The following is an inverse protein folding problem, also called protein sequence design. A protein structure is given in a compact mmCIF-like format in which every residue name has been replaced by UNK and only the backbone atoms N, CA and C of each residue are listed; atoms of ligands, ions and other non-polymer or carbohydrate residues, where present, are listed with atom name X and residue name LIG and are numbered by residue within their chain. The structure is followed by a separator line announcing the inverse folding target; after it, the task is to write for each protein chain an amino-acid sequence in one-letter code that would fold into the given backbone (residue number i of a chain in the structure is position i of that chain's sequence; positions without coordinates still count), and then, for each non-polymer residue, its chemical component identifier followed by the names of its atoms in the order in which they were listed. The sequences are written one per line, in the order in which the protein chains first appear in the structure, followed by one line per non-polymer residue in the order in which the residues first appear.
data_IF_133580475092
#
_entry.id   IF_133580475092
#
_cell.length_a   1.000
_cell.length_b   1.000
_cell.length_c   1.000
_cell.angle_alpha   90.00
_cell.angle_beta   90.00
_cell.angle_gamma   90.00
#
_symmetry.space_group_name_H-M   'P 1'
#
loop_
_entity.id
_entity.type
_entity.pdbx_description
1 polymer ?
#
# COMPACT_ATOMS: atom_id res chain seq x y z
N UNK A 1 -12.31 19.35 0.91
CA UNK A 1 -12.03 18.21 -0.34
C UNK A 1 -11.06 17.02 1.05
N UNK A 2 -11.81 15.86 0.97
CA UNK A 2 -10.54 15.02 1.91
C UNK A 2 -9.48 14.85 0.77
N UNK A 3 -8.11 14.41 1.75
CA UNK A 3 -7.46 14.13 0.87
C UNK A 3 -7.16 12.73 0.68
N UNK A 4 -7.29 12.27 -0.40
CA UNK A 4 -7.29 10.56 -1.13
C UNK A 4 -6.21 9.77 0.18
N UNK A 5 -6.60 8.81 0.49
CA UNK A 5 -5.16 7.84 1.17
C UNK A 5 -4.24 7.50 0.12
N UNK A 6 -2.99 7.33 -0.01
CA UNK A 6 -1.84 6.72 -0.92
C UNK A 6 -1.99 5.52 -0.46
N UNK A 7 -2.34 4.40 -0.37
CA UNK A 7 -2.37 2.89 -0.31
C UNK A 7 -0.96 2.10 -1.06
N UNK A 8 0.10 2.01 -0.22
CA UNK A 8 1.28 1.27 -0.85
C UNK A 8 1.51 0.00 -0.49
N UNK A 9 2.07 -0.82 -1.77
CA UNK A 9 2.29 -2.53 -1.16
C UNK A 9 3.34 -2.59 -0.24
N UNK A 10 3.31 -3.48 0.50
CA UNK A 10 4.37 -3.90 1.54
C UNK A 10 4.69 -5.37 0.87
N UNK A 11 5.97 -6.22 0.58
CA UNK A 11 5.83 -7.56 0.23
C UNK A 11 7.01 -7.92 1.44
N UNK A 12 8.04 -7.05 1.96
CA UNK A 12 9.07 -7.39 2.81
C UNK A 12 9.22 -6.06 3.80
N UNK A 13 9.84 -6.39 4.87
CA UNK A 13 9.86 -5.24 5.63
C UNK A 13 10.43 -3.91 5.33
N UNK A 14 11.41 -4.29 4.45
CA UNK A 14 12.11 -2.81 3.57
C UNK A 14 11.42 -2.43 2.74
N UNK A 15 10.48 -3.17 2.22
CA UNK A 15 9.12 -2.32 1.76
C UNK A 15 8.18 -1.85 2.31
N UNK A 16 7.86 -2.12 3.45
CA UNK A 16 7.51 -1.90 4.56
C UNK A 16 7.67 -0.02 4.89
N UNK A 17 8.85 -0.32 5.14
CA UNK A 17 10.11 1.16 5.31
C UNK A 17 10.14 2.21 4.69
N UNK A 18 10.13 1.21 2.89
CA UNK A 18 10.03 2.40 2.13
C UNK A 18 9.00 3.30 1.85
N UNK A 19 7.36 2.16 1.79
CA UNK A 19 6.06 3.10 2.03
C UNK A 19 5.72 3.54 3.09
N UNK A 20 6.44 3.23 4.49
CA UNK A 20 5.80 4.31 5.53
C UNK A 20 7.08 5.40 5.26
N UNK A 21 8.36 5.03 5.12
CA UNK A 21 8.83 6.44 5.15
C UNK A 21 8.97 7.62 3.79
N UNK A 22 8.32 7.43 2.59
CA UNK A 22 8.20 7.79 1.74
C UNK A 22 6.90 8.56 1.91
N UNK A 23 6.11 8.50 2.52
CA UNK A 23 4.91 9.16 3.15
C UNK A 23 3.64 8.34 2.61
N UNK A 24 3.54 6.84 2.66
CA UNK A 24 2.09 6.31 2.15
C UNK A 24 1.52 6.13 3.56
N UNK A 25 -0.26 6.80 3.48
CA UNK A 25 -1.07 7.12 4.51
C UNK A 25 -1.49 5.58 5.03
N UNK A 26 -1.54 4.60 4.11
CA UNK A 26 -1.54 2.87 4.53
C UNK A 26 -0.58 2.51 3.60
N UNK A 27 -0.38 1.08 4.35
CA UNK A 27 0.11 0.05 3.48
C UNK A 27 -0.95 -1.44 3.50
N UNK A 28 -0.43 -2.31 2.41
CA UNK A 28 -1.43 -3.26 2.53
C UNK A 28 -0.62 -4.81 2.20
N UNK A 29 -0.59 -5.40 2.69
CA UNK A 29 -0.23 -6.91 2.76
C UNK A 29 -0.93 -8.17 2.64
N UNK A 30 -0.23 -9.60 3.01
CA UNK A 30 -0.81 -10.78 2.80
C UNK A 30 0.40 -11.29 4.17
N UNK A 31 -0.71 -11.72 4.98
CA UNK A 31 -0.45 -12.71 5.97
C UNK A 31 -0.19 -14.51 5.83
N UNK A 32 0.58 -14.94 5.68
CA UNK A 32 0.29 -16.72 4.94
C UNK A 32 -0.37 -17.23 3.89
N UNK A 33 -0.72 -18.07 3.68
CA UNK A 33 -1.78 -18.64 2.69
C UNK A 33 -2.83 -18.03 2.20
N UNK A 34 -3.70 -17.10 2.71
CA UNK A 34 -5.16 -17.02 2.14
C UNK A 34 -4.42 -15.14 1.06
N UNK A 35 -3.89 -14.74 0.20
CA UNK A 35 -3.72 -13.84 0.04
C UNK A 35 -3.14 -14.16 -1.58
N UNK A 36 -3.64 -13.20 -2.85
CA UNK A 36 -3.19 -13.73 -3.88
C UNK A 36 -1.79 -13.45 -4.31
N UNK A 37 -1.04 -12.65 -3.30
CA UNK A 37 0.64 -13.30 -3.90
C UNK A 37 1.37 -14.06 -2.79
N UNK A 38 0.68 -15.11 -2.48
CA UNK A 38 1.24 -16.16 -1.46
C UNK A 38 3.20 -16.03 -1.86
N UNK A 39 3.39 -16.21 -2.72
CA UNK A 39 5.05 -15.66 -2.95
C UNK A 39 5.24 -14.72 -2.50
N UNK A 40 5.17 -13.67 -1.71
CA UNK A 40 5.60 -12.67 -1.43
C UNK A 40 5.98 -13.39 -0.24
N UNK A 41 7.14 -12.80 0.64
CA UNK A 41 7.52 -12.45 2.09
C UNK A 41 6.66 -12.71 2.53
N UNK A 42 5.64 -12.17 2.52
CA UNK A 42 4.11 -11.88 3.61
C UNK A 42 4.63 -11.51 4.89
N UNK A 43 3.67 -11.46 6.11
CA UNK A 43 4.52 -11.23 7.12
C UNK A 43 3.87 -11.80 8.51
N UNK A 44 4.17 -13.12 9.16
CA UNK A 44 3.25 -14.17 9.80
C UNK A 44 4.09 -13.87 11.22
N UNK A 45 3.82 -14.63 12.11
CA UNK A 45 4.24 -14.44 13.55
C UNK A 45 4.31 -13.78 14.17
N UNK A 46 5.41 -13.18 14.99
CA UNK A 46 6.15 -12.00 15.91
C UNK A 46 5.94 -10.68 14.34
N UNK A 47 6.34 -11.46 12.94
CA UNK A 47 6.65 -9.94 12.58
C UNK A 47 5.21 -9.04 11.55
N UNK A 48 3.96 -9.86 12.16
CA UNK A 48 2.86 -9.17 11.29
C UNK A 48 2.83 -7.97 12.23
N UNK A 49 3.05 -8.55 14.33
CA UNK A 49 3.03 -7.41 15.24
C UNK A 49 3.75 -6.54 14.97
N UNK A 50 5.01 -6.77 14.67
CA UNK A 50 6.37 -5.44 14.33
C UNK A 50 5.74 -4.79 13.10
N UNK A 51 5.19 -5.43 12.41
CA UNK A 51 4.79 -4.81 11.49
C UNK A 51 3.97 -3.43 11.12
N UNK A 52 2.74 -4.18 12.30
CA UNK A 52 1.59 -2.66 12.43
C UNK A 52 1.88 -1.97 13.25
N UNK A 53 2.79 -2.01 14.37
CA UNK A 53 3.40 -1.35 15.63
C UNK A 53 4.37 -0.44 14.67
N UNK A 54 5.51 -0.79 13.90
CA UNK A 54 5.85 0.47 12.92
C UNK A 54 5.26 1.40 12.17
N UNK A 55 3.80 0.61 11.52
CA UNK A 55 3.52 1.65 10.95
C UNK A 55 2.42 2.76 11.86
N UNK A 56 1.77 2.04 13.02
CA UNK A 56 1.11 2.76 13.85
C UNK A 56 1.41 3.80 14.48
N UNK A 57 3.12 3.34 14.87
CA UNK A 57 3.56 4.61 15.20
C UNK A 57 4.15 6.17 14.78
N UNK A 58 4.04 5.81 13.20
CA UNK A 58 4.11 6.58 12.21
C UNK A 58 3.14 6.94 11.23
N UNK A 59 1.74 6.92 12.13
CA UNK A 59 0.27 7.33 11.63
C UNK A 59 0.18 6.87 10.28
N UNK A 60 0.59 5.34 9.98
CA UNK A 60 0.41 4.91 8.72
C UNK A 60 -0.94 4.00 8.97
N UNK A 61 -1.84 3.70 8.73
CA UNK A 61 -2.98 2.45 8.62
C UNK A 61 -2.43 1.01 8.04
N UNK A 62 -3.00 0.10 8.36
CA UNK A 62 -2.63 -1.59 7.81
C UNK A 62 -3.31 -2.14 6.91
N UNK A 63 -3.70 -2.42 5.82
CA UNK A 63 -5.05 -3.06 5.60
C UNK A 63 -4.42 -4.72 5.52
N UNK A 64 -5.08 -5.90 5.58
CA UNK A 64 -4.76 -6.98 5.67
C UNK A 64 -5.40 -7.74 4.47
N UNK A 65 -4.51 -8.52 3.49
CA UNK A 65 -5.50 -9.04 2.13
C UNK A 65 -5.29 -10.33 2.48
N UNK A 66 -6.44 -10.97 2.73
CA UNK A 66 -7.19 -11.82 2.99
C UNK A 66 -8.53 -12.13 1.61
N UNK A 67 -7.50 -12.40 0.59
CA UNK A 67 -8.18 -12.02 -0.88
C UNK A 67 -8.35 -13.24 -1.65
N UNK A 68 -8.48 -14.58 -1.20
CA UNK A 68 -8.22 -15.44 -2.56
C UNK A 68 -9.54 -16.48 -2.05
N UNK A 69 -10.42 -17.10 -2.94
CA UNK A 69 -11.33 -18.33 -2.38
C UNK A 69 -10.69 -19.55 -1.29
N UNK A 70 -11.33 -19.56 -0.27
CA UNK A 70 -11.42 -20.86 0.47
C UNK A 70 -12.12 -22.00 0.25
N UNK A 71 -11.46 -22.79 0.61
CA UNK A 71 -12.03 -24.64 0.92
C UNK A 71 -12.67 -24.75 2.08
N UNK A 72 -13.57 -25.70 2.67
CA UNK A 72 -14.22 -25.99 3.53
C UNK A 72 -13.06 -26.58 4.59
N UNK A 73 -11.88 -27.43 4.02
CA UNK A 73 -10.86 -27.86 4.42
C UNK A 73 -9.67 -27.04 4.98
N UNK A 74 -9.70 -25.68 4.83
CA UNK A 74 -8.87 -24.56 5.02
C UNK A 74 -9.71 -23.57 6.12
N UNK A 75 -11.03 -23.84 6.49
CA UNK A 75 -11.92 -23.43 7.71
C UNK A 75 -10.93 -23.11 8.70
N UNK A 76 -10.51 -24.34 9.30
CA UNK A 76 -10.00 -24.11 10.63
C UNK A 76 -8.83 -22.79 10.87
N UNK A 77 -7.49 -23.00 9.67
CA UNK A 77 -6.82 -22.22 9.43
C UNK A 77 -6.73 -21.03 9.50
N UNK A 78 -7.78 -20.48 8.53
CA UNK A 78 -8.83 -19.63 8.06
C UNK A 78 -8.69 -18.43 9.54
N UNK A 79 -9.17 -19.70 10.55
CA UNK A 79 -10.01 -18.31 11.76
C UNK A 79 -8.88 -18.65 12.59
N UNK A 80 -7.75 -18.75 12.55
CA UNK A 80 -7.00 -18.65 13.28
C UNK A 80 -5.58 -17.69 12.62
N UNK A 81 -6.25 -17.53 11.46
CA UNK A 81 -5.53 -16.51 10.58
C UNK A 81 -6.79 -14.84 10.98
N UNK A 82 -7.82 -14.79 11.06
CA UNK A 82 -8.18 -14.08 11.14
C UNK A 82 -8.07 -13.94 12.66
N UNK A 83 -7.98 -14.31 13.64
CA UNK A 83 -8.23 -14.32 14.73
C UNK A 83 -6.52 -13.08 15.21
N UNK A 84 -5.07 -13.95 14.71
CA UNK A 84 -4.25 -13.15 14.71
C UNK A 84 -4.38 -11.79 14.26
N UNK A 85 -4.86 -12.08 13.02
CA UNK A 85 -4.59 -10.15 12.45
C UNK A 85 -5.63 -9.11 13.27
N UNK A 86 -6.60 -9.92 13.98
CA UNK A 86 -7.88 -8.88 14.80
C UNK A 86 -7.35 -8.64 16.10
N UNK A 87 -6.08 -9.50 16.28
CA UNK A 87 -5.34 -9.15 17.94
C UNK A 87 -4.17 -8.20 17.06
N UNK A 88 -3.54 -8.23 16.23
CA UNK A 88 -2.28 -7.54 15.91
C UNK A 88 -2.79 -5.83 15.09
N UNK A 89 -4.06 -5.63 15.59
CA UNK A 89 -4.93 -3.99 15.76
C UNK A 89 -4.66 -4.05 14.32
N UNK A 90 -4.71 -4.29 13.13
CA UNK A 90 -4.67 -4.26 11.84
C UNK A 90 -6.16 -3.60 11.43
N UNK A 91 -6.03 -2.72 10.70
CA UNK A 91 -7.39 -1.30 10.43
C UNK A 91 -8.41 -2.35 9.29
N UNK A 92 -7.98 -2.42 8.48
CA UNK A 92 -8.69 -2.80 7.71
C UNK A 92 -8.69 -4.76 7.33
N UNK A 93 -9.47 -5.34 6.59
CA UNK A 93 -9.28 -6.82 5.79
C UNK A 93 -9.96 -6.85 4.64
N UNK A 94 -9.03 -6.61 3.50
CA UNK A 94 -9.11 -6.44 2.36
C UNK A 94 -9.49 -8.28 1.55
N UNK A 95 -11.08 -8.64 1.32
CA UNK A 95 -11.60 -9.63 1.20
C UNK A 95 -11.89 -10.06 -0.21
N UNK A 96 -12.10 -11.47 -0.62
CA UNK A 96 -12.65 -11.84 -1.92
C UNK A 96 -13.66 -12.95 -1.49
N UNK A 97 -13.34 -13.52 -0.60
CA UNK A 97 -14.72 -14.81 -0.40
C UNK A 97 -16.00 -14.02 0.43
N UNK A 98 -16.83 -14.45 0.25
CA UNK A 98 -18.42 -14.07 1.25
C UNK A 98 -18.35 -15.42 1.97
N UNK A 99 -17.62 -16.25 1.89
CA UNK A 99 -17.63 -17.45 3.17
C UNK A 99 -16.65 -16.99 4.56
N UNK A 100 -15.30 -16.26 4.68
CA UNK A 100 -14.32 -15.20 4.41
C UNK A 100 -14.98 -14.10 5.44
N UNK A 101 -16.19 -13.16 4.55
CA UNK A 101 -16.64 -12.76 5.46
C UNK A 101 -17.25 -12.63 6.31
N UNK A 102 -18.28 -14.02 6.13
CA UNK A 102 -19.17 -14.40 7.30
C UNK A 102 -18.50 -15.11 8.96
N UNK A 103 -16.86 -15.46 8.48
CA UNK A 103 -16.23 -15.37 9.56
C UNK A 103 -15.31 -14.67 9.94
N UNK A 104 -15.22 -13.56 9.39
CA UNK A 104 -14.43 -12.15 10.04
C UNK A 104 -15.41 -11.46 10.48
N UNK A 105 -16.86 -11.41 10.82
CA UNK A 105 -17.45 -10.99 11.07
C UNK A 105 -18.38 -11.66 12.48
N UNK A 106 -18.35 -13.12 12.24
CA UNK A 106 -18.57 -13.68 13.52
C UNK A 106 -17.11 -13.64 15.04
N UNK A 107 -16.36 -13.22 14.24
CA UNK A 107 -14.65 -13.34 14.97
C UNK A 107 -14.49 -11.96 15.62
N UNK A 108 -14.37 -10.45 14.56
CA UNK A 108 -13.92 -9.66 14.51
C UNK A 108 -14.99 -8.57 13.76
N UNK A 109 -16.18 -8.15 14.63
CA UNK A 109 -17.72 -7.43 13.78
C UNK A 109 -16.87 -5.82 13.33
N UNK A 110 -16.32 -4.87 14.14
CA UNK A 110 -15.62 -4.07 14.47
C UNK A 110 -14.58 -3.83 13.46
N UNK A 111 -14.05 -4.86 12.65
CA UNK A 111 -12.98 -4.35 11.78
C UNK A 111 -13.19 -4.01 10.58
N UNK A 112 -12.38 -2.82 9.56
CA UNK A 112 -12.98 -2.50 8.41
C UNK A 112 -12.92 -3.69 7.33
N UNK A 113 -13.88 -3.47 6.53
CA UNK A 113 -14.01 -4.30 5.51
C UNK A 113 -13.83 -3.81 3.75
N UNK A 114 -13.03 -4.31 3.35
CA UNK A 114 -12.53 -3.56 1.84
C UNK A 114 -13.03 -5.05 1.01
N UNK A 115 -13.87 -4.54 -0.24
CA UNK A 115 -13.79 -5.25 -1.08
C UNK A 115 -12.75 -5.33 -1.78
N UNK A 116 -12.16 -6.56 -2.27
CA UNK A 116 -11.50 -6.55 -3.18
C UNK A 116 -11.45 -6.41 -4.59
N UNK A 117 -10.52 -6.24 -5.38
CA UNK A 117 -10.71 -5.75 -6.74
C UNK A 117 -11.06 -7.16 -7.82
N UNK A 118 -10.65 -8.14 -6.77
CA UNK A 118 -10.64 -9.68 -7.14
C UNK A 118 -12.26 -10.03 -7.18
N UNK A 119 -12.94 -9.33 -6.40
CA UNK A 119 -14.59 -9.62 -6.90
C UNK A 119 -15.40 -8.85 -7.96
N UNK A 120 -14.68 -8.28 -8.57
CA UNK A 120 -14.67 -7.90 -9.87
C UNK A 120 -15.93 -6.81 -9.86
N UNK A 121 -16.34 -6.29 -9.23
CA UNK A 121 -17.27 -5.61 -8.50
C UNK A 121 -17.28 -3.85 -9.21
N UNK A 122 -17.81 -3.63 -10.56
CA UNK A 122 -17.56 -2.67 -11.07
C UNK A 122 -19.21 -1.78 -11.40
N UNK A 123 -20.13 -2.24 -10.88
CA UNK A 123 -21.41 -1.49 -11.11
C UNK A 123 -21.92 -1.30 -10.05
N UNK A 124 -22.99 0.15 -9.79
CA UNK A 124 -23.29 0.54 -8.88
C UNK A 124 -24.29 -0.22 -8.19
N UNK A 125 -24.71 -1.38 -8.35
CA UNK A 125 -26.04 -2.08 -7.76
C UNK A 125 -24.68 -3.12 -7.15
N UNK A 126 -24.19 -3.96 -7.66
CA UNK A 126 -22.72 -3.99 -7.20
C UNK A 126 -22.10 -3.60 -6.25
N UNK A 127 -21.98 -2.34 -6.03
CA UNK A 127 -21.39 -1.25 -4.97
C UNK A 127 -22.47 -1.44 -3.88
N UNK A 128 -23.55 -1.45 -4.07
CA UNK A 128 -25.13 -1.12 -2.78
C UNK A 128 -24.78 -2.44 -2.49
N UNK A 129 -24.74 -3.78 -3.25
CA UNK A 129 -24.70 -4.95 -2.47
C UNK A 129 -23.70 -5.04 -1.48
N UNK A 130 -22.80 -4.71 -2.06
CA UNK A 130 -21.47 -4.91 -0.98
C UNK A 130 -21.49 -3.75 0.35
N UNK A 131 -22.04 -2.44 0.00
CA UNK A 131 -23.07 -2.06 1.28
C UNK A 131 -23.16 -2.45 2.36
N UNK A 132 -24.45 -3.37 1.31
CA UNK A 132 -25.76 -4.33 2.55
C UNK A 132 -24.89 -5.60 3.21
N UNK A 133 -23.96 -5.76 2.42
CA UNK A 133 -23.02 -6.82 3.42
C UNK A 133 -22.11 -6.35 4.13
N UNK A 134 -22.16 -5.03 4.28
CA UNK A 134 -20.69 -4.11 5.28
C UNK A 134 -19.65 -3.90 4.78
N UNK A 135 -19.12 -4.15 3.75
CA UNK A 135 -18.08 -3.70 3.31
C UNK A 135 -18.31 -2.09 3.32
N UNK A 136 -17.17 -1.33 4.17
CA UNK A 136 -17.26 0.60 4.39
C UNK A 136 -16.16 0.58 2.76
N UNK A 137 -15.49 -0.65 2.01
CA UNK A 137 -14.72 0.45 0.38
C UNK A 137 -14.81 -1.05 -0.56
N UNK A 138 -14.97 -0.64 -1.60
CA UNK A 138 -15.19 -0.91 -2.72
C UNK A 138 -13.81 -0.22 -3.91
N UNK A 139 -12.81 -1.64 -4.03
CA UNK A 139 -11.65 -1.75 -5.07
C UNK A 139 -11.82 -2.10 -6.33
N UNK A 140 -12.15 -1.28 -7.06
CA UNK A 140 -12.74 -1.00 -8.14
C UNK A 140 -11.96 -1.78 -9.41
N UNK A 141 -12.68 -2.53 -10.00
CA UNK A 141 -11.45 -3.09 -10.96
C UNK A 141 -11.10 -2.12 -12.00
N UNK A 142 -9.85 -2.37 -13.11
CA UNK A 142 -9.30 -1.41 -13.05
C UNK A 142 -9.50 -1.44 -15.27
N UNK A 143 -10.37 -2.29 -15.18
CA UNK A 143 -10.90 -1.90 -17.16
C UNK A 143 -11.87 -1.14 -16.72
N UNK A 144 -12.49 -0.30 -15.78
CA UNK A 144 -13.11 0.58 -15.79
C UNK A 144 -13.09 2.36 -16.35
N UNK A 145 -13.54 2.60 -17.60
CA UNK A 145 -13.10 3.97 -18.46
C UNK A 145 -13.71 5.00 -17.17
N UNK A 146 -12.88 6.00 -17.33
CA UNK A 146 -12.89 7.64 -16.84
C UNK A 146 -14.49 7.95 -16.21
N UNK A 147 -15.44 7.86 -17.49
CA UNK A 147 -16.76 8.29 -17.25
C UNK A 147 -17.83 7.19 -16.23
N UNK A 148 -17.23 5.98 -16.22
CA UNK A 148 -17.86 4.63 -15.16
C UNK A 148 -17.45 5.09 -13.79
N UNK A 149 -16.38 5.09 -13.82
CA UNK A 149 -15.32 5.75 -12.48
C UNK A 149 -16.22 6.83 -11.69
N UNK A 150 -16.47 8.23 -12.77
CA UNK A 150 -17.12 9.08 -12.27
C UNK A 150 -18.54 8.57 -11.92
N UNK A 151 -19.41 8.38 -12.55
CA UNK A 151 -20.62 7.84 -12.44
C UNK A 151 -20.61 7.44 -10.89
N UNK A 152 -19.94 6.01 -10.88
CA UNK A 152 -19.58 5.58 -9.52
C UNK A 152 -19.28 6.11 -8.31
N UNK A 153 -18.28 7.46 -8.52
CA UNK A 153 -17.91 7.97 -7.37
C UNK A 153 -19.43 9.16 -7.14
N UNK A 154 -20.20 9.42 -7.77
CA UNK A 154 -21.24 10.47 -7.74
C UNK A 154 -22.34 9.65 -7.00
N UNK A 155 -22.85 8.46 -7.29
CA UNK A 155 -23.55 7.79 -6.13
C UNK A 155 -23.05 6.66 -5.85
N UNK A 156 -21.92 6.12 -5.33
CA UNK A 156 -21.84 4.93 -4.19
C UNK A 156 -21.94 5.40 -2.99
N UNK A 157 -22.66 4.17 -2.13
CA UNK A 157 -22.62 4.69 -0.64
C UNK A 157 -21.64 4.18 0.43
N UNK A 158 -20.46 3.74 -0.61
CA UNK A 158 -19.30 3.75 0.14
C UNK A 158 -18.21 4.20 -0.40
N UNK A 159 -16.99 3.81 0.06
CA UNK A 159 -15.62 4.75 -0.15
C UNK A 159 -15.16 3.75 -1.30
N UNK A 160 -14.51 4.40 -2.35
CA UNK A 160 -14.46 3.65 -3.71
C UNK A 160 -12.68 3.88 -3.79
N UNK A 161 -11.81 2.75 -3.65
CA UNK A 161 -10.67 2.39 -3.67
C UNK A 161 -10.29 2.43 -5.33
N UNK A 162 -8.81 2.43 -6.24
CA UNK A 162 -9.04 2.23 -7.38
C UNK A 162 -7.04 2.00 -7.21
N UNK A 163 -6.93 1.22 -8.21
CA UNK A 163 -5.35 1.29 -8.58
C UNK A 163 -4.60 2.44 -9.88
N UNK A 164 -4.14 2.70 -9.20
CA UNK A 164 -3.74 3.89 -10.01
C UNK A 164 -2.23 4.20 -10.72
N UNK A 165 -0.99 2.88 -10.20
CA UNK A 165 0.26 2.60 -10.50
C UNK A 165 0.21 0.99 -10.81
N UNK A 166 0.80 0.69 -11.55
CA UNK A 166 1.54 -0.85 -11.39
C UNK A 166 0.82 -2.35 -12.35
N UNK A 167 1.42 -3.23 -12.69
CA UNK A 167 0.84 -4.48 -13.23
C UNK A 167 -0.61 -4.66 -13.93
N UNK A 168 -1.09 -4.31 -15.18
CA UNK A 168 -2.52 -4.96 -15.46
C UNK A 168 -2.58 -6.25 -15.71
N UNK A 169 -3.45 -7.16 -15.35
CA UNK A 169 -4.27 -8.46 -15.84
C UNK A 169 -4.64 -8.14 -17.38
N UNK A 170 -4.26 -9.26 -18.66
CA UNK A 170 -4.63 -9.74 -19.53
C UNK A 170 -6.42 -10.02 -19.39
N UNK A 171 -6.73 -10.81 -18.24
CA UNK A 171 -8.26 -11.28 -17.80
C UNK A 171 -8.60 -10.18 -16.76
N UNK A 172 -9.93 -10.35 -16.83
CA UNK A 172 -10.61 -9.49 -15.66
C UNK A 172 -10.05 -9.66 -13.82
N UNK A 173 -9.63 -8.86 -13.29
CA UNK A 173 -9.26 -9.57 -12.23
C UNK A 173 -10.07 -10.70 -11.33
N UNK A 174 -9.20 -10.82 -11.21
CA UNK A 174 -9.85 -12.64 -10.20
C UNK A 174 -10.19 -13.72 -10.88
N UNK A 175 -10.86 -13.23 -12.23
CA UNK A 175 -11.14 -14.22 -13.02
C UNK A 175 -10.57 -15.16 -13.71
N UNK A 176 -9.19 -15.15 -13.64
CA UNK A 176 -8.06 -15.78 -14.59
C UNK A 176 -8.17 -17.36 -14.09
N UNK A 177 -8.14 -17.93 -14.99
CA UNK A 177 -7.38 -19.74 -15.11
C UNK A 177 -6.70 -19.91 -15.38
N UNK A 178 -5.58 -18.99 -16.67
CA UNK A 178 -4.61 -19.71 -17.20
C UNK A 178 -3.46 -20.28 -16.67
N UNK A 179 -3.44 -19.79 -15.39
CA UNK A 179 -2.25 -20.74 -14.69
C UNK A 179 -2.68 -21.69 -14.11
N UNK A 180 -3.81 -22.50 -13.76
CA UNK A 180 -4.68 -23.67 -13.84
C UNK A 180 -4.52 -24.43 -14.98
N UNK A 181 -4.65 -23.75 -16.19
CA UNK A 181 -4.75 -24.67 -17.32
C UNK A 181 -3.70 -25.18 -17.47
N UNK A 182 -2.29 -24.15 -17.38
CA UNK A 182 -0.52 -24.37 -17.99
C UNK A 182 -0.36 -25.22 -17.37
N UNK A 183 -0.70 -25.10 -15.67
CA UNK A 183 0.61 -25.76 -14.96
C UNK A 183 -0.24 -25.94 -13.31
N UNK A 184 -1.50 -25.79 -13.38
CA UNK A 184 -2.33 -26.53 -12.05
C UNK A 184 -2.05 -25.73 -11.20
N UNK A 185 -1.78 -24.79 -11.46
CA UNK A 185 -1.24 -23.34 -10.45
C UNK A 185 -2.86 -22.17 -10.04
N UNK A 186 -3.88 -22.50 -9.24
CA UNK A 186 -4.89 -21.28 -9.37
C UNK A 186 -4.35 -20.05 -9.26
N UNK A 187 -4.46 -18.96 -10.08
CA UNK A 187 -4.08 -17.77 -10.08
C UNK A 187 -4.81 -17.26 -8.61
N UNK A 188 -5.87 -17.33 -8.81
CA UNK A 188 -7.32 -17.14 -8.19
C UNK A 188 -6.62 -17.35 -6.66
N UNK A 189 -5.93 -18.61 -6.41
CA UNK A 189 -6.02 -18.63 -4.64
C UNK A 189 -3.93 -18.04 -4.94
N UNK A 190 -3.21 -17.29 -5.39
CA UNK A 190 -2.53 -16.51 -5.34
C UNK A 190 -1.21 -17.02 -5.60
N UNK A 191 -1.62 -18.39 -7.07
CA UNK A 191 -0.53 -19.04 -7.21
C UNK A 191 -0.19 -18.84 -8.84
N UNK A 192 -0.81 -17.13 -9.23
CA UNK A 192 -0.33 -17.29 -10.99
C UNK A 192 1.25 -16.92 -11.01
N UNK A 193 1.35 -17.89 -12.44
CA UNK A 193 2.96 -18.31 -12.67
C UNK A 193 2.60 -17.14 -14.23
N UNK A 194 1.85 -16.05 -14.36
CA UNK A 194 1.70 -15.19 -15.40
C UNK A 194 2.37 -15.66 -16.58
N UNK A 195 1.70 -16.78 -16.97
CA UNK A 195 1.65 -17.04 -18.26
C UNK A 195 0.87 -16.14 -19.60
N UNK A 196 0.27 -14.89 -18.91
CA UNK A 196 -0.40 -14.18 -20.27
C UNK A 196 1.45 -13.20 -20.54
N UNK A 197 2.32 -13.37 -19.99
CA UNK A 197 4.07 -12.66 -19.72
C UNK A 197 4.68 -13.40 -20.58
N UNK A 198 4.35 -14.83 -21.26
CA UNK A 198 5.04 -15.54 -22.21
C UNK A 198 4.69 -15.29 -23.49
N UNK A 199 5.74 -15.76 -24.56
CA UNK A 199 5.77 -15.41 -26.07
C UNK A 199 4.40 -16.52 -26.49
N UNK A 200 3.53 -15.33 -26.61
CA UNK A 200 2.06 -15.99 -27.45
C UNK A 200 1.73 -14.98 -27.97
N UNK A 201 1.93 -15.66 -29.75
CA UNK A 201 2.11 -14.50 -31.37
C UNK A 201 0.52 -15.28 -31.90
N UNK A 202 -0.23 -14.30 -32.08
CA UNK A 202 -1.42 -14.31 -32.91
C UNK A 202 -0.80 -14.07 -34.70
N UNK A 203 -1.78 -14.68 -35.56
CA UNK A 203 -1.34 -14.16 -37.21
C UNK A 203 -0.95 -12.67 -37.12
N UNK A 204 0.26 -12.20 -37.55
CA UNK A 204 0.43 -10.52 -37.40
C UNK A 204 0.50 -10.01 -35.88
N UNK A 205 0.95 -11.03 -35.19
CA UNK A 205 1.19 -10.03 -33.54
C UNK A 205 2.54 -9.86 -33.22
N UNK A 206 2.61 -9.52 -32.14
CA UNK A 206 3.77 -9.02 -31.79
C UNK A 206 4.76 -9.99 -31.36
N UNK A 207 4.22 -11.50 -30.52
CA UNK A 207 4.66 -12.33 -30.12
C UNK A 207 4.81 -12.34 -28.80
N UNK A 208 3.85 -11.41 -28.19
CA UNK A 208 3.60 -11.07 -26.77
C UNK A 208 2.17 -10.96 -27.01
N UNK A 209 1.10 -10.99 -27.40
CA UNK A 209 -0.02 -10.51 -27.63
C UNK A 209 -0.88 -10.70 -26.56
N UNK A 210 -0.67 -11.51 -25.41
CA UNK A 210 -1.22 -11.33 -24.22
C UNK A 210 -0.73 -10.68 -22.84
N UNK A 211 0.35 -9.83 -23.25
CA UNK A 211 0.85 -9.05 -22.17
C UNK A 211 0.60 -7.43 -22.64
N UNK A 212 -0.07 -6.78 -21.70
CA UNK A 212 -0.11 -5.73 -21.18
C UNK A 212 0.60 -4.93 -20.60
N UNK A 213 0.99 -3.40 -21.05
CA UNK A 213 1.51 -2.75 -20.42
C UNK A 213 1.42 -2.43 -19.06
N UNK A 214 2.17 -1.74 -18.14
CA UNK A 214 1.93 -1.41 -17.04
C UNK A 214 0.53 0.17 -16.53
N UNK A 215 -0.18 -0.10 -16.21
CA UNK A 215 -1.13 0.62 -15.71
C UNK A 215 -0.26 2.22 -14.89
N UNK A 216 -0.03 3.40 -15.59
CA UNK A 216 0.18 4.64 -14.52
C UNK A 216 -1.16 5.72 -14.71
N UNK A 217 -1.71 6.21 -13.79
CA UNK A 217 -3.09 7.21 -14.06
C UNK A 217 -2.15 8.15 -12.81
N UNK A 218 -1.17 8.01 -12.04
CA UNK A 218 -0.15 8.87 -11.60
C UNK A 218 -0.92 10.66 -11.47
N UNK A 219 -0.60 10.63 -12.72
CA UNK A 219 -0.67 12.04 -13.53
C UNK A 219 -2.20 12.65 -13.06
N UNK A 220 -3.17 11.40 -13.22
CA UNK A 220 -4.63 11.78 -13.30
C UNK A 220 -4.95 12.10 -11.31
N UNK A 221 -4.09 11.67 -10.93
CA UNK A 221 -4.12 11.79 -9.18
C UNK A 221 -5.44 12.93 -8.42
N UNK A 222 -5.04 14.20 -9.17
CA UNK A 222 -5.50 15.87 -8.57
C UNK A 222 -7.10 15.33 -9.46
N UNK A 223 -7.33 14.93 -10.74
CA UNK A 223 -8.54 15.10 -11.02
C UNK A 223 -9.48 13.99 -10.47
N UNK A 224 -8.85 12.61 -10.44
CA UNK A 224 -9.81 11.33 -9.87
C UNK A 224 -9.80 12.09 -8.28
N UNK A 225 -9.23 12.42 -7.56
CA UNK A 225 -9.57 13.21 -6.04
C UNK A 225 -10.47 13.77 -6.20
N UNK A 226 -10.98 15.00 -7.22
CA UNK A 226 -11.75 15.49 -6.83
C UNK A 226 -13.07 15.03 -7.78
N UNK A 227 -12.84 13.94 -8.26
CA UNK A 227 -14.03 12.93 -8.53
C UNK A 227 -15.15 12.03 -7.18
N UNK A 228 -14.01 12.01 -6.16
CA UNK A 228 -14.24 11.49 -5.30
C UNK A 228 -13.48 9.65 -4.75
N UNK A 229 -12.49 9.49 -5.45
CA UNK A 229 -11.97 8.52 -5.18
C UNK A 229 -11.21 8.61 -3.88
N UNK A 230 -11.67 7.59 -2.70
CA UNK A 230 -10.78 8.22 -1.38
C UNK A 230 -9.38 7.10 -1.47
N UNK A 231 -9.18 6.28 -1.90
CA UNK A 231 -7.83 5.91 -2.10
C UNK A 231 -7.20 4.98 -3.42
N UNK A 232 -6.11 5.73 -2.96
CA UNK A 232 -5.18 5.46 -4.76
C UNK A 232 -4.29 4.34 -4.53
N UNK A 233 -4.38 2.91 -4.83
CA UNK A 233 -4.12 2.13 -4.65
C UNK A 233 -2.58 1.71 -5.63
N UNK A 234 -1.31 1.70 -5.04
CA UNK A 234 0.15 1.34 -5.86
C UNK A 234 -0.02 -0.65 -5.91
N UNK A 235 0.01 -0.98 -6.91
CA UNK A 235 0.34 -2.73 -7.44
C UNK A 235 1.42 -2.64 -7.23
N UNK A 236 2.40 -4.32 -6.45
CA UNK A 236 3.99 -3.82 -6.22
C UNK A 236 4.55 -5.09 -5.40
N UNK A 237 3.34 -6.03 -4.77
CA UNK A 237 4.09 -6.47 -3.20
C UNK A 237 5.04 -7.70 -3.81
N UNK A 238 5.56 -7.99 -4.97
CA UNK A 238 6.47 -8.23 -5.19
C UNK A 238 7.82 -7.45 -6.00
N UNK A 239 7.60 -6.09 -5.87
CA UNK A 239 8.68 -5.04 -6.39
C UNK A 239 9.95 -4.55 -5.15
N UNK A 240 10.41 -3.99 -5.83
CA UNK A 240 11.82 -3.72 -4.60
C UNK A 240 11.37 -2.50 -4.28
N UNK A 241 11.85 -1.94 -2.98
CA UNK A 241 12.30 -1.06 -2.08
C UNK A 241 12.23 0.13 -2.78
N UNK A 242 12.92 0.65 -3.75
CA UNK A 242 12.80 1.71 -4.44
C UNK A 242 11.54 1.99 -5.28
N UNK A 243 11.25 0.86 -5.63
CA UNK A 243 9.94 1.33 -6.75
C UNK A 243 8.81 1.69 -6.21
N UNK A 244 8.63 0.99 -4.55
CA UNK A 244 7.59 1.36 -3.56
C UNK A 244 8.22 2.91 -3.62
N UNK A 245 8.92 2.92 -2.94
CA UNK A 245 9.65 4.56 -3.04
C UNK A 245 9.24 5.46 -3.99
N UNK A 246 9.44 5.11 -5.10
CA UNK A 246 9.28 6.22 -6.19
C UNK A 246 7.79 6.47 -6.36
N UNK A 247 7.00 5.37 -6.36
CA UNK A 247 5.42 4.95 -6.65
C UNK A 247 4.60 6.17 -5.64
N UNK A 248 5.45 5.89 -4.63
CA UNK A 248 4.74 6.62 -2.78
C UNK A 248 4.87 8.47 -3.55
N UNK A 249 5.80 8.64 -3.51
CA UNK A 249 6.94 9.81 -4.10
C UNK A 249 6.18 10.66 -5.11
N UNK A 250 6.05 10.16 -6.43
CA UNK A 250 5.55 10.15 -7.29
C UNK A 250 3.76 10.93 -7.67
N UNK A 251 2.97 9.79 -6.72
CA UNK A 251 1.69 10.19 -6.42
C UNK A 251 1.63 11.29 -5.34
N UNK A 252 2.34 11.11 -4.23
CA UNK A 252 2.52 12.57 -3.42
C UNK A 252 2.59 13.68 -3.93
N UNK A 253 3.57 13.81 -5.59
CA UNK A 253 4.24 14.78 -6.02
C UNK A 253 2.60 14.91 -6.83
N UNK A 254 2.21 14.61 -7.52
CA UNK A 254 0.62 14.72 -8.73
C UNK A 254 -0.10 14.69 -7.35
N UNK A 255 -0.27 14.89 -6.14
CA UNK A 255 -1.34 15.29 -5.63
C UNK A 255 -0.96 16.90 -4.93
N UNK A 256 0.01 17.05 -4.66
CA UNK A 256 0.46 18.54 -4.45
C UNK A 256 1.00 19.01 -5.43
N UNK A 257 0.37 19.05 -7.08
CA UNK A 257 0.77 19.69 -8.18
C UNK A 257 2.11 19.72 -8.36
N UNK A 258 3.27 19.11 -7.99
CA UNK A 258 4.72 19.13 -7.90
C UNK A 258 4.83 18.05 -8.59
N UNK A 259 4.18 16.89 -9.50
CA UNK A 259 4.83 15.93 -10.15
C UNK A 259 5.17 17.15 -11.80
N UNK A 260 6.46 15.81 -12.18
CA UNK A 260 6.77 16.18 -13.46
C UNK A 260 7.68 14.77 -14.69
N UNK A 261 7.96 15.15 -15.75
CA UNK A 261 8.44 14.29 -16.20
C UNK A 261 9.32 13.40 -15.86
N UNK A 262 10.42 13.63 -14.96
CA UNK A 262 11.49 12.77 -13.93
C UNK A 262 10.48 12.03 -13.40
N UNK A 263 9.41 12.42 -12.81
CA UNK A 263 8.59 11.14 -11.91
C UNK A 263 8.42 9.75 -12.74
N UNK A 264 7.84 10.45 -14.02
CA UNK A 264 6.86 9.50 -14.89
C UNK A 264 8.40 8.58 -15.61
N UNK A 265 9.14 9.29 -15.83
CA UNK A 265 10.83 8.72 -16.38
C UNK A 265 11.56 7.71 -15.60
N UNK A 266 11.45 8.03 -13.94
CA UNK A 266 11.85 7.34 -12.85
C UNK A 266 11.42 5.69 -12.55
N UNK A 267 9.95 6.03 -12.86
CA UNK A 267 8.96 4.75 -12.74
C UNK A 267 9.07 4.33 -13.97
N UNK A 268 9.07 4.60 -14.99
CA UNK A 268 9.57 4.11 -16.05
C UNK A 268 10.73 3.36 -16.21
N UNK A 269 12.19 3.61 -16.10
CA UNK A 269 12.99 3.55 -15.48
C UNK A 269 13.14 2.01 -14.19
N UNK A 270 12.50 2.48 -13.38
CA UNK A 270 12.58 1.34 -11.99
C UNK A 270 11.99 -0.19 -12.42
N UNK A 271 11.11 -0.11 -13.36
CA UNK A 271 10.06 -1.18 -13.61
C UNK A 271 8.78 -0.56 -14.72
N UNK A 272 9.03 -1.04 -16.03
CA UNK A 272 7.59 -1.30 -16.77
C UNK A 272 7.78 -2.13 -17.88
N UNK A 273 6.70 -2.36 -18.24
CA UNK A 273 6.48 -2.82 -19.75
C UNK A 273 6.58 -2.87 -20.75
N UNK A 274 7.90 -1.85 -21.48
CA UNK A 274 7.66 -0.85 -22.54
C UNK A 274 7.40 0.43 -22.56
N UNK A 275 6.96 0.59 -21.23
CA UNK A 275 6.21 1.64 -20.48
C UNK A 275 4.64 1.37 -20.34
N UNK A 276 4.33 2.74 -20.25
CA UNK A 276 3.08 2.67 -19.24
C UNK A 276 1.61 3.09 -20.42
N UNK A 277 0.27 2.29 -19.91
CA UNK A 277 -0.99 2.49 -20.64
C UNK A 277 -2.11 3.10 -19.68
N UNK A 278 -2.92 3.93 -20.24
CA UNK A 278 -3.87 4.45 -19.20
C UNK A 278 -5.44 4.17 -20.76
N UNK A 279 -5.02 3.27 -21.15
CA UNK A 279 -6.30 3.07 -22.32
C UNK A 279 -7.76 2.61 -21.77
N UNK A 280 -7.64 1.81 -20.89
CA UNK A 280 -8.98 1.28 -20.07
C UNK A 280 -9.22 2.56 -19.70
N UNK A 281 -9.12 3.59 -18.70
CA UNK A 281 -9.21 5.23 -18.59
C UNK A 281 -9.52 5.65 -19.52
N UNK A 282 -9.22 5.78 -20.37
CA UNK A 282 -9.53 7.27 -21.67
C UNK A 282 -10.11 6.33 -22.59
N UNK A 283 -10.93 4.97 -22.50
CA UNK A 283 -11.23 4.17 -23.86
C UNK A 283 -11.03 4.25 -24.61
N UNK A 284 -9.36 3.78 -24.56
CA UNK A 284 -8.58 3.89 -26.06
C UNK A 284 -8.33 2.28 -25.62
N UNK A 285 -8.93 1.18 -26.03
CA UNK A 285 -8.53 0.16 -26.10
C UNK A 285 -7.83 -0.10 -27.76
N UNK A 286 -6.89 -0.65 -27.26
CA UNK A 286 -6.12 -1.53 -28.93
C UNK A 286 -4.58 -1.51 -28.85
N UNK A 287 -3.83 -2.13 -29.74
CA UNK A 287 -2.47 -2.65 -29.64
C UNK A 287 -2.07 -1.97 -29.01
N UNK A 288 -1.82 -0.49 -29.23
CA UNK A 288 -1.05 0.55 -27.96
C UNK A 288 -0.91 -0.28 -26.43
N UNK A 289 -1.81 -0.69 -25.81
CA UNK A 289 -2.19 -1.14 -24.81
C UNK A 289 -0.99 -2.66 -24.41
N UNK A 290 -0.62 -2.95 -25.56
CA UNK A 290 0.48 -4.67 -25.55
C UNK A 290 1.33 -3.81 -25.36
N UNK A 291 2.42 -4.95 -24.10
CA UNK A 291 4.29 -4.32 -24.40
C UNK A 291 4.40 -5.33 -23.52
N UNK A 292 6.13 -5.85 -23.65
CA UNK A 292 6.64 -7.26 -22.98
C UNK A 292 7.60 -5.87 -22.16
N UNK A 293 8.59 -7.17 -21.72
CA UNK A 293 9.67 -6.61 -20.96
C UNK A 293 10.95 -7.05 -21.41
N UNK A 294 11.53 -6.03 -21.99
CA UNK A 294 12.80 -6.52 -22.82
C UNK A 294 14.24 -6.19 -21.83
N UNK A 295 15.16 -6.73 -22.68
CA UNK A 295 16.25 -6.69 -22.08
C UNK A 295 17.02 -4.82 -21.40
N UNK A 296 16.54 -4.11 -22.18
CA UNK A 296 16.62 -2.73 -22.17
C UNK A 296 16.01 -2.11 -20.82
N UNK A 297 14.41 -3.14 -20.75
CA UNK A 297 13.76 -2.33 -19.39
C UNK A 297 14.28 -3.00 -18.13
N UNK A 298 15.10 -4.29 -18.03
CA UNK A 298 15.58 -4.78 -17.06
C UNK A 298 16.94 -4.17 -16.33
N UNK A 299 17.57 -3.43 -17.76
CA UNK A 299 19.32 -2.41 -17.26
C UNK A 299 18.91 -1.17 -17.13
N UNK A 300 17.22 -0.72 -17.07
CA UNK A 300 17.22 0.32 -17.00
C UNK A 300 17.22 1.62 -15.93
N UNK A 301 16.65 0.42 -15.05
CA UNK A 301 17.01 0.29 -13.49
C UNK A 301 19.02 0.38 -12.72
N UNK A 302 19.42 1.67 -13.02
CA UNK A 302 20.70 2.01 -13.23
C UNK A 302 20.94 2.04 -11.15
N UNK A 303 21.97 1.75 -11.34
CA UNK A 303 22.25 1.44 -9.47
C UNK A 303 22.24 3.12 -8.84
N UNK A 304 22.72 4.04 -10.02
CA UNK A 304 22.68 5.84 -9.03
C UNK A 304 20.79 6.21 -9.08
N UNK A 305 20.05 5.22 -9.83
CA UNK A 305 18.47 5.75 -9.44
C UNK A 305 18.26 5.07 -8.80
N UNK A 306 18.61 3.74 -8.37
CA UNK A 306 18.20 2.99 -7.30
C UNK A 306 18.57 3.69 -5.96
N UNK A 307 19.62 4.29 -5.73
CA UNK A 307 20.64 4.83 -4.62
C UNK A 307 19.57 6.49 -4.27
N UNK A 308 19.27 6.96 -5.57
CA UNK A 308 18.55 7.79 -5.62
C UNK A 308 17.62 7.67 -4.55
N UNK A 309 16.45 6.68 -4.74
CA UNK A 309 15.18 5.96 -3.93
C UNK A 309 15.27 5.69 -2.72
N UNK A 310 16.54 4.64 -2.57
CA UNK A 310 16.77 4.38 -1.28
C UNK A 310 17.16 5.41 -0.37
N UNK A 311 17.95 6.27 -0.42
CA UNK A 311 18.11 7.73 0.56
C UNK A 311 16.96 8.18 0.43
N UNK A 312 15.75 8.33 0.09
CA UNK A 312 14.62 9.08 0.75
C UNK A 312 14.08 8.10 2.13
N UNK A 313 14.17 6.69 1.90
CA UNK A 313 13.88 5.83 3.19
C UNK A 313 14.65 5.58 3.96
N UNK A 314 15.98 6.00 3.72
CA UNK A 314 17.05 5.55 5.14
C UNK A 314 16.82 6.34 6.01
N UNK A 315 16.43 7.77 5.86
CA UNK A 315 15.82 8.30 7.04
C UNK A 315 14.49 8.30 8.01
N UNK A 316 14.56 8.27 8.88
CA UNK A 316 13.11 8.29 9.63
C UNK A 316 12.23 9.62 8.99
N UNK A 317 11.43 10.08 8.79
CA UNK A 317 10.49 10.62 8.52
C UNK A 317 10.23 11.30 9.89
N UNK A 318 9.79 12.59 10.20
CA UNK A 318 9.50 13.35 11.14
C UNK A 318 7.52 13.17 11.03
N UNK A 319 6.88 12.58 11.79
CA UNK A 319 5.77 12.52 11.71
C UNK A 319 4.88 13.74 13.18
N UNK A 320 5.49 12.97 14.19
CA UNK A 320 4.64 14.40 15.43
C UNK A 320 6.05 15.76 15.48
N UNK A 321 5.02 16.57 16.04
CA UNK A 321 6.41 18.13 16.72
C UNK A 321 6.26 17.76 18.40
N UNK A 322 6.89 17.13 19.00
CA UNK A 322 7.20 16.99 19.81
C UNK A 322 7.53 18.42 20.80
N UNK A 323 7.34 18.59 21.67
CA UNK A 323 7.20 19.67 22.81
C UNK A 323 7.93 19.24 24.07
N UNK A 324 9.43 20.31 24.33
CA UNK A 324 9.96 18.93 25.38
C UNK A 324 9.41 20.44 26.84
N UNK A 325 9.67 19.89 27.91
CA UNK A 325 9.66 20.85 29.08
C UNK A 325 10.72 20.17 30.04
N UNK A 326 11.95 20.38 30.55
CA UNK A 326 12.93 20.52 31.06
C UNK A 326 13.02 21.09 32.34
N UNK A 327 12.59 20.66 33.34
CA UNK A 327 12.58 21.34 34.91
C UNK A 327 14.06 20.90 35.57
N UNK A 328 15.18 22.08 35.97
CA UNK A 328 15.71 21.28 36.83
C UNK A 328 15.75 22.45 37.85
N UNK A 329 15.59 22.04 39.35
CA UNK A 329 15.56 22.79 40.51
C UNK A 329 16.56 22.02 41.23
N UNK A 330 17.09 22.88 42.48
CA UNK A 330 18.15 22.16 43.30
C UNK A 330 17.52 21.35 44.32
N UNK A 331 16.64 21.47 44.62
CA UNK A 331 15.94 20.78 46.23
C UNK A 331 14.89 19.79 45.57
N UNK A 332 15.17 19.69 43.93
CA UNK A 332 13.49 18.62 43.09
C UNK A 332 14.46 17.55 42.15
N UNK A 333 14.30 16.43 41.95
CA UNK A 333 14.31 15.57 40.92
C UNK A 333 14.61 16.57 39.72
N UNK A 334 15.35 16.36 38.86
CA UNK A 334 15.24 16.86 36.99
C UNK A 334 13.70 16.25 36.76
N UNK A 335 12.66 16.98 35.82
CA UNK A 335 11.97 16.53 35.10
C UNK A 335 12.01 16.55 33.98
N UNK A 336 12.23 15.77 33.09
CA UNK A 336 11.77 15.66 31.51
C UNK A 336 10.28 15.70 31.10
N UNK A 337 9.47 16.36 30.36
CA UNK A 337 8.54 16.03 29.89
C UNK A 337 8.35 16.28 28.41
N UNK A 338 7.76 14.84 27.48
CA UNK A 338 7.93 15.24 26.02
C UNK A 338 6.23 15.09 25.71
N UNK A 339 5.82 16.08 25.18
CA UNK A 339 4.16 15.95 25.10
C UNK A 339 4.26 15.84 23.51
N UNK A 340 3.17 15.18 22.72
CA UNK A 340 2.95 15.27 21.12
C UNK A 340 1.51 15.09 21.36
N UNK A 341 0.31 15.63 20.43
CA UNK A 341 -1.25 15.65 20.61
C UNK A 341 -1.63 16.32 22.29
N UNK A 342 -2.46 14.68 22.42
CA UNK A 342 -2.90 14.56 23.68
C UNK A 342 -2.10 13.65 24.21
N UNK A 343 -0.72 13.50 23.78
CA UNK A 343 0.21 12.64 24.74
C UNK A 343 0.78 12.97 25.52
N UNK A 344 1.31 12.76 26.79
CA UNK A 344 2.33 13.41 27.76
C UNK A 344 3.31 12.24 28.13
N UNK A 345 4.46 12.02 28.48
CA UNK A 345 5.29 11.33 29.19
C UNK A 345 6.24 12.28 30.14
N UNK A 346 6.26 11.75 31.43
CA UNK A 346 7.08 12.43 32.47
C UNK A 346 8.21 11.57 32.33
N UNK A 347 9.57 12.14 32.54
CA UNK A 347 10.81 10.83 33.54
C UNK A 347 11.24 11.52 34.17
N UNK A 348 11.62 11.48 35.32
CA UNK A 348 12.26 11.99 36.59
C UNK A 348 13.86 11.11 36.74
N UNK A 349 14.42 12.42 37.06
CA UNK A 349 16.33 11.69 37.44
C UNK A 349 16.06 10.75 38.57
N UNK A 350 17.19 9.58 38.69
CA UNK A 350 17.31 8.87 39.42
C UNK A 350 17.71 9.79 41.14
N UNK A 351 18.81 10.72 40.84
CA UNK A 351 19.45 11.70 41.93
C UNK A 351 18.82 12.96 41.66
N UNK A 352 18.91 13.87 42.68
CA UNK A 352 18.87 15.06 43.03
C UNK A 352 20.20 16.00 42.09
N UNK A 353 19.86 16.90 41.35
CA UNK A 353 20.92 17.87 40.70
C UNK A 353 21.55 18.24 41.93
N UNK A 354 22.90 18.03 41.48
CA UNK A 354 24.12 18.73 42.63
C UNK A 354 24.59 20.29 41.37
N UNK A 355 25.10 21.10 42.63
CA UNK A 355 26.07 22.38 42.60
C UNK A 355 27.15 22.03 41.24
N UNK A 356 27.18 22.69 39.93
CA UNK A 356 28.15 23.17 39.27
C UNK A 356 29.40 23.31 39.51
N UNK A 357 30.59 22.22 39.21
CA UNK A 357 31.38 22.12 40.10
C UNK A 357 32.32 23.30 38.60
N UNK A 358 32.57 22.98 37.80
CA UNK A 358 32.98 23.69 36.92
C UNK A 358 32.68 24.69 36.18
N UNK A 359 31.46 24.03 35.48
CA UNK A 359 30.75 25.28 34.55
C UNK A 359 28.91 24.82 34.68
N UNK A 360 28.48 25.60 34.52
CA UNK A 360 26.63 25.52 34.89
C UNK A 360 26.45 25.02 33.64
N UNK A 361 25.30 23.81 33.69
CA UNK A 361 24.50 23.74 32.52
C UNK A 361 23.73 24.48 31.71
N UNK A 362 23.64 25.14 30.95
CA UNK A 362 22.94 26.12 30.18
C UNK A 362 21.69 24.98 29.55
N UNK A 363 21.01 26.55 29.12
CA UNK A 363 19.79 25.91 28.65
C UNK A 363 20.25 25.70 26.74
N UNK A 364 21.38 26.10 26.04
CA UNK A 364 21.57 25.75 25.21
C UNK A 364 22.21 24.28 24.99
N UNK A 365 22.84 24.33 26.11
CA UNK A 365 23.21 22.58 25.91
C UNK A 365 22.16 21.70 26.12
N UNK A 366 21.05 22.23 27.18
CA UNK A 366 20.17 21.37 27.32
C UNK A 366 19.08 21.34 25.75
N UNK A 367 19.37 22.09 24.63
CA UNK A 367 18.69 22.13 23.61
C UNK A 367 19.39 21.24 22.60
N UNK A 368 20.84 21.19 22.54
CA UNK A 368 21.23 20.39 21.81
C UNK A 368 21.52 18.93 22.28
N UNK A 369 21.51 18.68 23.62
CA UNK A 369 21.26 17.48 23.67
C UNK A 369 19.85 16.58 23.47
N UNK A 370 18.26 17.61 23.83
CA UNK A 370 17.18 17.24 23.11
C UNK A 370 17.22 17.28 20.85
N UNK A 371 17.65 17.85 20.88
CA UNK A 371 17.82 17.75 19.30
C UNK A 371 18.32 16.94 18.65
N UNK A 372 18.84 15.76 19.95
CA UNK A 372 19.45 14.15 19.14
C UNK A 372 19.11 13.33 19.83
N UNK A 373 17.74 13.54 20.44
CA UNK A 373 17.02 12.34 20.50
C UNK A 373 15.87 12.68 19.30
#
# INVERSE_FOLDING_TARGET
MIKPEILAPAGSFEALTAAVRSGADAVYFGTGNFNARRNASNFSGDDLQRAVDFCHERNVKVHITLNTLVKDSEMSELKESVRRICKSGADALILQDLGVLRVVKDICPDIELHASTQMSVGTLDGIRTLADLGFSRAVLPRELSKDEIKYLCENSPIELEMFVHGALCMCVSGQCLLSAFLGSRSGNRGLCAQPCRLPFAAENGTGHDLSLKDLSLIEYAPILSKMGISSFKIEGRMKRPEYVAAAVTALKNSLSGEYSSENAEDLCSLFSRSGFTKGYYENALGRNMFGFREKENVTSATASLLKKYERIYEKERAVYRVHFVLSVKSDKKISLMASANDLSVTVLSENLPQKAVNRPFTKEEALLRLKKC
#
